data_IF_839827852671
#
_entry.id   IF_839827852671
#
_cell.length_a   1.000
_cell.length_b   1.000
_cell.length_c   1.000
_cell.angle_alpha   90.00
_cell.angle_beta   90.00
_cell.angle_gamma   90.00
#
_symmetry.space_group_name_H-M   'P 1'
#
loop_
_entity.id
_entity.type
_entity.pdbx_description
1 polymer ?
#
# COMPACT_ATOMS: atom_id res chain seq x y z
N UNK A 1 -13.13 9.83 11.55
CA UNK A 1 -11.65 8.89 11.54
C UNK A 1 -11.29 9.05 9.88
N UNK A 2 -9.86 9.14 9.48
CA UNK A 2 -9.38 9.12 8.33
C UNK A 2 -9.59 7.77 7.70
N UNK A 3 -9.60 7.27 6.49
CA UNK A 3 -8.84 5.87 5.92
C UNK A 3 -7.59 6.53 6.35
N UNK A 4 -7.25 4.88 6.67
CA UNK A 4 -4.99 4.43 6.79
C UNK A 4 -4.91 3.60 5.90
N UNK A 5 -3.94 4.05 4.94
CA UNK A 5 -3.78 2.63 4.40
C UNK A 5 -2.67 2.19 5.50
N UNK A 6 -2.44 0.55 5.20
CA UNK A 6 -2.01 -0.17 6.16
C UNK A 6 -1.02 -1.11 5.46
N UNK A 7 -1.17 -1.16 3.98
CA UNK A 7 -0.67 -2.51 3.84
C UNK A 7 -0.35 -1.98 1.92
N UNK A 8 0.67 -2.15 1.14
CA UNK A 8 0.29 -1.92 -0.27
C UNK A 8 1.36 -2.44 -0.80
N UNK A 9 0.87 -3.53 -1.96
CA UNK A 9 1.37 -4.61 -2.99
C UNK A 9 1.42 -4.46 -4.25
N UNK A 10 2.52 -4.29 -5.36
CA UNK A 10 2.69 -3.93 -6.34
C UNK A 10 3.66 -5.06 -6.70
N UNK A 11 2.77 -6.03 -7.86
CA UNK A 11 3.33 -6.52 -9.08
C UNK A 11 3.12 -6.68 -10.34
N UNK A 12 4.17 -7.32 -11.29
CA UNK A 12 4.43 -6.75 -12.14
C UNK A 12 5.50 -5.23 -12.38
N UNK A 13 5.70 -5.30 -11.62
CA UNK A 13 6.63 -4.38 -10.95
C UNK A 13 7.97 -4.53 -11.37
N UNK A 14 8.89 -3.92 -12.50
CA UNK A 14 9.93 -4.61 -12.82
C UNK A 14 11.21 -3.67 -11.97
N UNK A 15 13.01 -4.53 -12.04
CA UNK A 15 13.98 -3.87 -11.38
C UNK A 15 13.62 -4.27 -9.43
N UNK A 16 12.40 -5.29 -9.39
CA UNK A 16 12.33 -5.53 -7.95
C UNK A 16 12.16 -6.83 -7.78
N UNK A 17 13.11 -7.78 -6.88
CA UNK A 17 12.79 -9.47 -6.66
C UNK A 17 11.21 -9.71 -6.82
N UNK A 18 11.56 -11.06 -7.76
CA UNK A 18 10.15 -11.22 -8.07
C UNK A 18 9.18 -10.33 -8.61
N UNK A 19 9.53 -9.03 -9.19
CA UNK A 19 8.65 -8.27 -9.91
C UNK A 19 7.79 -7.83 -8.68
N UNK A 20 7.87 -7.71 -7.38
CA UNK A 20 7.14 -7.21 -6.77
C UNK A 20 7.74 -6.66 -5.64
N UNK A 21 7.04 -5.09 -5.24
CA UNK A 21 7.30 -4.59 -4.04
C UNK A 21 6.04 -4.62 -2.80
N UNK A 22 6.21 -4.38 -1.54
CA UNK A 22 5.82 -5.21 -1.08
C UNK A 22 6.11 -3.71 0.05
N UNK A 23 4.85 -2.96 1.05
CA UNK A 23 4.94 -1.89 2.18
C UNK A 23 4.05 -2.29 2.73
N UNK A 24 4.49 -2.28 4.02
CA UNK A 24 3.92 -2.69 4.96
C UNK A 24 3.83 -1.86 6.12
N UNK A 25 2.83 -0.79 6.43
CA UNK A 25 2.64 -0.35 7.67
C UNK A 25 1.98 -0.37 9.07
N UNK A 26 2.11 -1.79 9.09
CA UNK A 26 1.80 -2.34 10.73
C UNK A 26 3.06 -2.94 11.27
N UNK A 27 3.01 -2.22 12.80
CA UNK A 27 4.00 -2.19 13.61
C UNK A 27 4.45 -3.53 14.10
N UNK A 28 5.68 -4.61 13.21
CA UNK A 28 5.54 -5.89 13.18
C UNK A 28 5.93 -6.44 14.54
N UNK A 29 6.28 -5.75 15.48
CA UNK A 29 6.74 -6.05 17.06
C UNK A 29 5.83 -5.86 17.64
N UNK A 30 5.82 -5.99 18.88
CA UNK A 30 4.93 -5.70 20.34
C UNK A 30 5.06 -3.97 20.56
N UNK A 31 4.00 -3.66 20.32
CA UNK A 31 3.83 -1.66 20.68
C UNK A 31 4.14 -2.04 22.40
N UNK A 32 4.93 -0.90 22.60
CA UNK A 32 5.15 -0.60 24.38
C UNK A 32 4.51 0.71 24.45
N UNK A 33 4.06 0.93 25.98
CA UNK A 33 3.34 2.58 25.83
C UNK A 33 3.62 3.95 25.47
N UNK A 34 5.12 3.99 25.83
CA UNK A 34 6.17 5.05 25.14
C UNK A 34 5.96 5.27 24.09
N UNK A 35 6.39 3.98 23.39
CA UNK A 35 5.92 4.23 21.54
C UNK A 35 4.33 5.13 20.93
N UNK A 36 3.46 4.62 21.81
CA UNK A 36 1.95 5.20 21.66
C UNK A 36 2.26 6.34 21.73
N UNK A 37 2.81 6.87 23.43
CA UNK A 37 3.18 8.36 23.72
C UNK A 37 3.42 9.41 22.98
N UNK A 38 4.87 8.82 22.50
CA UNK A 38 5.91 9.36 21.53
C UNK A 38 5.05 9.43 19.84
N UNK A 39 3.64 9.23 19.64
CA UNK A 39 3.47 9.11 18.24
C UNK A 39 4.14 8.55 17.53
N UNK A 40 5.07 7.53 17.70
CA UNK A 40 5.51 6.83 16.67
C UNK A 40 4.58 6.14 16.06
N UNK A 41 3.26 5.61 16.97
CA UNK A 41 2.56 4.45 16.66
C UNK A 41 1.41 5.24 16.55
N UNK A 42 0.39 5.00 15.14
CA UNK A 42 -1.04 5.06 15.75
C UNK A 42 -1.99 3.62 15.80
N UNK A 43 -2.52 3.45 17.27
CA UNK A 43 -3.34 2.26 17.53
C UNK A 43 -4.57 2.58 16.16
N UNK A 44 -4.95 1.14 15.62
CA UNK A 44 -6.11 0.95 15.14
C UNK A 44 -7.05 0.03 15.31
N UNK A 45 -6.95 -0.80 16.41
CA UNK A 45 -7.80 -1.68 16.55
C UNK A 45 -7.40 -2.56 18.01
N UNK A 46 -7.43 -2.99 19.30
CA UNK A 46 -6.53 -3.96 20.02
C UNK A 46 -5.23 -3.47 19.90
N UNK A 47 -4.62 -4.84 19.81
CA UNK A 47 -3.36 -4.65 19.98
C UNK A 47 -2.56 -4.33 18.32
N UNK A 48 -2.82 -3.96 17.51
CA UNK A 48 -2.67 -3.53 16.16
C UNK A 48 -2.26 -2.02 15.49
N UNK A 49 -1.37 -1.85 15.66
CA UNK A 49 -0.71 -0.31 15.76
C UNK A 49 -0.18 -0.79 14.09
N UNK A 50 -0.68 1.13 13.41
CA UNK A 50 0.16 0.91 11.91
C UNK A 50 1.18 2.00 12.71
N UNK A 51 2.37 2.12 11.78
CA UNK A 51 3.69 2.68 11.94
C UNK A 51 3.37 4.53 11.01
N UNK A 52 3.85 5.53 11.84
CA UNK A 52 3.73 6.81 11.56
C UNK A 52 5.06 7.11 10.62
N UNK A 53 5.88 6.23 10.47
CA UNK A 53 7.31 6.63 9.91
C UNK A 53 7.79 5.32 9.46
N UNK A 54 8.32 5.46 8.53
CA UNK A 54 9.15 3.98 8.00
C UNK A 54 10.30 4.61 7.36
N UNK A 55 11.36 4.25 7.64
CA UNK A 55 13.06 4.79 6.80
C UNK A 55 13.73 3.88 5.96
N UNK A 56 13.60 3.84 4.80
CA UNK A 56 14.43 2.87 3.74
C UNK A 56 15.83 3.36 3.67
N UNK A 57 16.78 2.28 4.15
CA UNK A 57 18.20 2.13 4.36
C UNK A 57 19.28 1.31 3.41
N UNK A 58 20.09 1.57 3.02
CA UNK A 58 20.84 0.82 2.00
C UNK A 58 21.86 1.49 1.00
N UNK A 59 22.85 1.50 0.19
CA UNK A 59 23.44 1.50 -0.25
C UNK A 59 23.50 2.75 -1.23
N UNK A 60 23.81 3.40 -1.76
CA UNK A 60 23.40 4.11 -3.26
C UNK A 60 23.11 3.68 -4.21
N UNK A 61 22.01 4.11 -4.70
CA UNK A 61 21.61 3.18 -6.20
C UNK A 61 20.84 1.85 -5.67
N UNK A 62 20.62 1.56 -4.40
CA UNK A 62 19.89 0.44 -4.19
C UNK A 62 18.56 0.24 -4.36
N UNK A 63 17.75 1.64 -5.42
CA UNK A 63 16.46 1.71 -5.27
C UNK A 63 15.78 2.79 -4.33
N UNK A 64 16.52 3.18 -3.05
CA UNK A 64 15.93 3.85 -2.17
C UNK A 64 14.34 5.43 -2.69
N UNK A 65 15.11 6.03 -3.30
CA UNK A 65 14.72 7.33 -4.25
C UNK A 65 13.05 6.81 -5.04
N UNK A 66 13.78 5.68 -5.56
CA UNK A 66 12.53 4.83 -6.51
C UNK A 66 11.32 4.45 -6.16
N UNK A 67 11.76 3.72 -4.73
CA UNK A 67 11.31 3.39 -4.02
C UNK A 67 9.73 4.28 -3.55
N UNK A 68 10.26 5.06 -2.81
CA UNK A 68 9.94 6.54 -2.03
C UNK A 68 8.53 7.06 -3.20
N UNK A 69 9.54 7.56 -4.39
CA UNK A 69 8.55 7.98 -5.78
C UNK A 69 7.11 7.24 -6.07
N UNK A 70 7.19 5.19 -6.25
CA UNK A 70 6.13 4.75 -6.33
C UNK A 70 5.72 4.41 -5.29
N UNK A 71 5.30 5.18 -4.17
CA UNK A 71 4.98 5.11 -2.82
C UNK A 71 4.01 6.21 -2.97
N UNK A 72 4.63 7.72 -3.33
CA UNK A 72 4.27 8.70 -3.43
C UNK A 72 3.35 8.65 -4.54
N UNK A 73 3.25 8.53 -5.49
CA UNK A 73 2.38 8.16 -7.19
C UNK A 73 1.31 7.33 -6.35
N UNK A 74 1.42 6.04 -5.80
CA UNK A 74 0.47 4.93 -5.18
C UNK A 74 -0.51 6.16 -4.11
N UNK A 75 -0.20 6.88 -3.14
CA UNK A 75 -0.59 7.69 -1.88
C UNK A 75 -1.39 8.98 -2.66
N UNK A 76 -0.82 9.27 -3.70
CA UNK A 76 -1.52 10.40 -4.45
C UNK A 76 -2.75 9.85 -5.12
N UNK A 77 -2.64 9.11 -6.08
CA UNK A 77 -4.18 8.38 -6.91
C UNK A 77 -4.75 8.04 -5.79
N UNK A 78 -4.42 6.96 -4.77
CA UNK A 78 -5.57 6.37 -3.95
C UNK A 78 -6.05 6.95 -2.45
N UNK A 79 -4.71 7.97 -2.17
CA UNK A 79 -5.37 8.93 -0.73
C UNK A 79 -6.29 10.19 -1.42
N UNK A 80 -5.12 11.00 -1.96
CA UNK A 80 -5.15 12.37 -2.39
C UNK A 80 -6.07 12.03 -4.02
N UNK A 81 -7.04 11.31 -4.29
CA UNK A 81 -7.43 11.05 -5.43
C UNK A 81 -7.05 11.86 -6.61
N UNK A 82 -5.90 11.51 -7.18
CA UNK A 82 -5.08 12.34 -8.24
C UNK A 82 -5.53 11.31 -9.26
N UNK A 83 -6.21 11.85 -10.69
CA UNK A 83 -5.94 10.99 -11.71
C UNK A 83 -4.49 9.96 -11.85
N UNK A 84 -4.23 9.06 -12.50
CA UNK A 84 -3.30 8.57 -13.24
C UNK A 84 -2.64 9.12 -13.95
N UNK A 85 -1.45 9.45 -14.34
CA UNK A 85 -0.92 10.34 -15.30
C UNK A 85 0.55 9.58 -15.87
N UNK A 86 0.77 9.29 -17.08
CA UNK A 86 1.75 8.61 -17.60
C UNK A 86 2.91 9.18 -17.08
N UNK A 87 3.13 10.19 -16.88
CA UNK A 87 4.42 11.02 -16.41
C UNK A 87 4.77 10.72 -14.73
N UNK A 88 3.87 9.85 -14.23
CA UNK A 88 4.13 9.37 -12.64
C UNK A 88 4.97 8.10 -12.61
N UNK A 89 6.52 8.37 -12.14
CA UNK A 89 7.62 7.60 -12.03
C UNK A 89 6.76 5.85 -12.36
N UNK A 90 5.85 5.37 -11.67
CA UNK A 90 5.68 4.11 -11.36
C UNK A 90 5.20 3.47 -12.81
N UNK A 91 5.07 4.48 -13.78
CA UNK A 91 4.72 4.24 -15.29
C UNK A 91 5.79 3.46 -16.37
N UNK A 92 7.15 3.91 -15.54
CA UNK A 92 8.65 3.47 -15.83
C UNK A 92 8.90 1.93 -15.57
N UNK A 93 8.20 1.39 -15.14
CA UNK A 93 8.38 0.37 -13.35
C UNK A 93 7.43 -0.95 -14.47
N UNK A 94 7.23 -0.68 -15.34
CA UNK A 94 5.67 -2.34 -15.75
C UNK A 94 5.72 -1.42 -17.60
N UNK A 95 5.36 -3.01 -17.90
CA UNK A 95 5.54 -2.60 -19.42
C UNK A 95 4.05 -2.92 -20.10
N UNK A 96 3.33 -3.90 -20.09
CA UNK A 96 1.62 -3.86 -20.43
C UNK A 96 0.88 -3.69 -19.18
N UNK A 97 1.36 -4.30 -17.98
CA UNK A 97 0.04 -4.28 -16.99
C UNK A 97 0.99 -4.15 -15.37
N UNK A 98 0.34 -3.18 -14.46
CA UNK A 98 0.61 -3.19 -13.37
C UNK A 98 -0.61 -3.94 -12.59
N UNK A 99 -0.49 -4.32 -11.61
CA UNK A 99 -1.13 -4.81 -10.39
C UNK A 99 -0.88 -3.84 -8.96
N UNK A 100 -1.72 -3.23 -8.54
CA UNK A 100 -1.57 -2.53 -7.00
C UNK A 100 -2.48 -3.67 -6.25
N UNK A 101 -2.28 -3.88 -5.45
CA UNK A 101 -3.13 -4.12 -3.94
C UNK A 101 -2.89 -2.94 -2.78
N UNK A 102 -3.70 -2.27 -2.43
CA UNK A 102 -3.67 -1.36 -0.85
C UNK A 102 -4.92 -1.91 -0.37
N UNK A 103 -4.24 -1.82 0.92
CA UNK A 103 -5.37 -2.56 2.15
C UNK A 103 -5.47 -1.61 2.91
N UNK A 104 -6.57 -0.77 3.31
CA UNK A 104 -6.97 0.02 3.90
C UNK A 104 -7.95 -0.02 5.40
N UNK A 105 -7.36 0.63 6.18
CA UNK A 105 -8.39 0.52 7.38
C UNK A 105 -9.66 1.57 8.10
N UNK A 106 -10.43 1.40 8.48
CA UNK A 106 -11.59 2.64 7.69
C UNK A 106 -12.74 2.34 8.87
N UNK A 107 -12.90 2.92 9.87
CA UNK A 107 -14.71 2.85 10.83
C UNK A 107 -14.34 0.96 11.15
N UNK A 108 -13.44 0.51 11.40
CA UNK A 108 -13.59 -0.75 12.60
C UNK A 108 -13.86 -1.43 10.97
N UNK A 109 -13.55 -1.73 9.32
CA UNK A 109 -13.73 -2.63 8.61
C UNK A 109 -11.74 -2.60 7.98
N UNK A 110 -11.28 -3.93 7.51
CA UNK A 110 -10.53 -3.63 6.64
C UNK A 110 -11.06 -3.59 5.09
N UNK A 111 -10.44 -2.75 4.13
CA UNK A 111 -10.41 -3.21 2.65
C UNK A 111 -9.38 -3.44 2.12
N UNK A 112 -9.77 -4.44 1.39
CA UNK A 112 -8.60 -4.57 0.12
C UNK A 112 -9.28 -3.93 -1.15
N UNK A 113 -8.12 -3.40 -2.00
CA UNK A 113 -8.54 -3.00 -2.99
C UNK A 113 -7.39 -3.28 -3.92
N UNK A 114 -7.84 -4.25 -5.42
CA UNK A 114 -6.98 -4.68 -6.13
C UNK A 114 -7.43 -3.92 -7.50
N UNK A 115 -6.16 -3.58 -7.94
CA UNK A 115 -6.55 -2.39 -8.58
C UNK A 115 -5.44 -3.23 -10.06
N UNK A 116 -6.16 -3.22 -11.28
CA UNK A 116 -5.27 -3.24 -12.35
C UNK A 116 -4.88 -1.82 -13.79
N UNK A 117 -3.59 -1.65 -13.61
CA UNK A 117 -3.55 -0.65 -14.41
C UNK A 117 -2.89 -1.13 -15.86
N UNK A 118 -2.96 -0.58 -16.70
CA UNK A 118 -2.39 -0.39 -18.33
C UNK A 118 -2.45 1.00 -18.84
N UNK A 119 -0.81 0.58 -19.55
CA UNK A 119 -0.90 1.29 -20.56
C UNK A 119 -1.71 1.63 -21.64
N UNK A 120 -2.36 3.14 -22.19
CA UNK A 120 -3.04 2.88 -23.27
C UNK A 120 -1.68 4.03 -23.88
N UNK A 121 -0.64 3.08 -25.06
CA UNK A 121 0.14 3.48 -25.77
C UNK A 121 -0.33 4.65 -27.03
N UNK A 122 -1.21 4.76 -27.19
CA UNK A 122 -1.75 5.32 -28.56
C UNK A 122 -2.26 6.75 -27.70
N UNK A 123 -2.87 7.03 -26.42
CA UNK A 123 -2.76 8.14 -26.15
C UNK A 123 -2.03 8.52 -25.27
N UNK A 124 -0.35 7.53 -25.07
CA UNK A 124 0.16 7.88 -23.75
C UNK A 124 -0.21 8.28 -22.27
N UNK A 125 -0.71 7.43 -22.25
CA UNK A 125 -1.92 7.65 -21.13
C UNK A 125 -1.82 6.16 -20.34
N UNK A 126 -2.41 6.34 -18.57
CA UNK A 126 -2.64 4.57 -17.60
C UNK A 126 -3.76 5.11 -17.72
N UNK A 127 -4.82 3.97 -17.69
CA UNK A 127 -5.94 3.67 -17.14
C UNK A 127 -6.13 2.43 -16.85
N UNK A 128 -7.31 2.85 -15.72
CA UNK A 128 -7.26 1.22 -14.79
C UNK A 128 -8.23 0.36 -15.85
N UNK A 129 -8.12 -0.83 -15.71
CA UNK A 129 -8.46 -1.66 -16.20
C UNK A 129 -9.82 -2.33 -15.83
N UNK A 130 -9.16 -2.98 -14.98
CA UNK A 130 -10.45 -3.65 -13.78
C UNK A 130 -9.79 -2.91 -12.18
N UNK A 131 -11.27 -3.16 -11.33
CA UNK A 131 -10.65 -3.13 -9.84
C UNK A 131 -11.67 -4.23 -8.73
N UNK A 132 -11.24 -4.29 -7.71
CA UNK A 132 -11.86 -5.61 -7.06
C UNK A 132 -11.70 -5.15 -5.54
N UNK A 133 -12.93 -4.18 -5.00
CA UNK A 133 -12.87 -3.77 -3.68
C UNK A 133 -13.86 -5.16 -2.67
N UNK A 134 -12.95 -5.09 -1.69
CA UNK A 134 -13.05 -6.57 -1.03
C UNK A 134 -13.22 -5.72 0.41
N UNK A 135 -14.11 -6.09 1.69
CA UNK A 135 -14.04 -5.12 2.73
C UNK A 135 -14.81 -6.45 4.02
N UNK A 136 -14.25 -6.85 4.68
CA UNK A 136 -14.24 -7.18 6.04
C UNK A 136 -14.48 -6.44 7.42
N UNK A 137 -15.27 -6.90 8.10
CA UNK A 137 -15.16 -6.38 9.82
C UNK A 137 -14.15 -6.63 10.75
N UNK A 138 -13.60 -5.78 11.12
CA UNK A 138 -12.50 -6.08 12.19
C UNK A 138 -13.40 -6.49 13.98
N UNK A 139 -13.05 -7.36 14.19
CA UNK A 139 -13.55 -8.03 15.90
C UNK A 139 -12.46 -7.43 16.36
N UNK A 140 -12.91 -7.32 18.02
CA UNK A 140 -12.46 -7.25 18.96
C UNK A 140 -10.77 -8.62 19.53
N UNK A 141 -11.04 -9.55 18.64
CA UNK A 141 -10.31 -10.83 18.60
C UNK A 141 -9.21 -11.01 17.34
N UNK A 142 -9.17 -9.84 16.64
CA UNK A 142 -8.76 -10.07 15.52
C UNK A 142 -7.28 -10.14 15.77
N UNK A 143 -6.49 -11.90 15.21
CA UNK A 143 -4.88 -11.58 14.85
C UNK A 143 -4.41 -10.29 13.76
N UNK A 144 -3.12 -10.28 14.53
CA UNK A 144 -2.49 -9.38 13.48
C UNK A 144 -2.46 -10.00 12.38
N UNK A 145 -1.98 -11.26 12.11
CA UNK A 145 -1.68 -12.17 11.35
C UNK A 145 -2.88 -12.18 9.85
N UNK A 146 -4.27 -12.41 10.39
CA UNK A 146 -5.36 -12.47 9.94
C UNK A 146 -5.80 -10.54 9.31
N UNK A 147 -5.08 -9.65 10.01
CA UNK A 147 -5.61 -8.10 9.99
C UNK A 147 -5.69 -7.74 8.24
N UNK A 148 -4.52 -8.01 7.38
CA UNK A 148 -4.92 -7.93 6.12
C UNK A 148 -5.07 -9.22 4.79
N UNK A 149 -5.37 -10.31 5.75
CA UNK A 149 -5.66 -11.75 5.10
C UNK A 149 -7.41 -11.95 4.62
N UNK A 150 -7.41 -11.29 3.01
CA UNK A 150 -8.64 -11.97 2.35
C UNK A 150 -8.04 -13.47 1.98
N UNK A 151 -9.80 -14.09 2.15
CA UNK A 151 -9.70 -15.28 1.19
C UNK A 151 -10.24 -15.07 0.05
N UNK A 152 -9.84 -15.86 -0.69
CA UNK A 152 -10.93 -15.84 -2.38
C UNK A 152 -11.90 -16.65 -1.74
N UNK A 153 -12.90 -16.17 -1.83
CA UNK A 153 -14.15 -17.11 -2.18
C UNK A 153 -13.72 -17.81 -3.21
#
# INVERSE_FOLDING_TARGET
MDIKIIKSIFRNLEGYENNTLTIDFLAAKRVYELESDENIVTKLVNNIYKLNSISLAGINASGKTTTLNIISDNLKVFIQNQSLNYQMIISNYFEEQLEIENYFYYDGFVYKLTSFIKKDNGNQSLIFDEEFLYKKKVNSNIAKKRFSSFRRC
#
